data_IF_417429796034
#
_entry.id   IF_417429796034
#
_cell.length_a   1.000
_cell.length_b   1.000
_cell.length_c   1.000
_cell.angle_alpha   90.00
_cell.angle_beta   90.00
_cell.angle_gamma   90.00
#
_symmetry.space_group_name_H-M   'P 1'
#
loop_
_entity.id
_entity.type
_entity.pdbx_description
1 polymer ?
#
# COMPACT_ATOMS: atom_id res chain seq x y z
N UNK A 1 -12.67 62.02 6.13
CA UNK A 1 -13.51 60.59 5.08
C UNK A 1 -12.07 59.49 5.30
N UNK A 2 -12.12 58.98 6.62
CA UNK A 2 -10.93 57.76 7.09
C UNK A 2 -11.79 56.48 6.65
N UNK A 3 -11.31 55.79 5.44
CA UNK A 3 -12.14 54.13 4.75
C UNK A 3 -11.88 53.50 6.20
N UNK A 4 -13.13 52.99 6.99
CA UNK A 4 -13.19 51.48 7.35
C UNK A 4 -12.72 50.46 6.39
N UNK A 5 -11.33 50.00 6.77
CA UNK A 5 -11.28 48.34 6.27
C UNK A 5 -11.54 47.42 7.10
N UNK A 6 -12.74 46.65 6.79
CA UNK A 6 -13.18 45.59 7.52
C UNK A 6 -11.93 44.83 7.80
N UNK A 7 -11.78 43.85 9.07
CA UNK A 7 -11.07 43.05 9.59
C UNK A 7 -10.06 41.74 8.71
N UNK A 8 -9.20 41.05 9.11
CA UNK A 8 -8.51 40.07 8.13
C UNK A 8 -9.19 38.54 8.54
N UNK A 9 -10.59 38.90 8.48
CA UNK A 9 -11.15 37.40 8.43
C UNK A 9 -12.15 37.30 7.82
N UNK A 10 -11.55 36.74 6.54
CA UNK A 10 -11.92 35.77 5.03
C UNK A 10 -10.61 35.47 4.46
N UNK A 11 -9.91 34.96 4.76
CA UNK A 11 -9.34 33.84 4.49
C UNK A 11 -9.81 32.25 4.99
N UNK A 12 -11.08 31.86 4.34
CA UNK A 12 -11.34 30.34 3.95
C UNK A 12 -10.51 29.99 3.18
N UNK A 13 -9.31 29.60 3.55
CA UNK A 13 -8.25 28.80 2.94
C UNK A 13 -9.00 27.31 2.69
N UNK A 14 -9.66 26.78 1.90
CA UNK A 14 -10.00 25.76 2.25
C UNK A 14 -9.15 24.77 1.85
N UNK A 15 -9.25 23.99 2.76
CA UNK A 15 -8.24 22.80 3.73
C UNK A 15 -8.41 21.92 2.31
N UNK A 16 -7.37 20.88 1.85
CA UNK A 16 -7.47 19.80 0.75
C UNK A 16 -9.26 19.31 0.52
N UNK A 17 -9.33 19.39 -0.88
CA UNK A 17 -10.26 19.62 -1.24
C UNK A 17 -10.66 17.91 -1.13
N UNK A 18 -11.86 17.60 -1.05
CA UNK A 18 -12.42 15.27 -0.86
C UNK A 18 -11.46 14.78 -2.03
N UNK A 19 -10.89 15.30 -3.10
CA UNK A 19 -9.68 14.31 -3.79
C UNK A 19 -8.50 14.63 -3.05
N UNK A 20 -8.21 13.97 -1.87
CA UNK A 20 -7.50 13.55 -1.12
C UNK A 20 -8.00 12.35 -1.67
N UNK A 21 -9.14 11.57 -2.32
CA UNK A 21 -9.19 10.38 -2.68
C UNK A 21 -7.76 10.12 -3.64
N UNK A 22 -7.25 9.13 -3.33
CA UNK A 22 -6.20 8.09 -4.50
C UNK A 22 -4.81 8.42 -3.95
N UNK A 23 -4.20 7.58 -2.99
CA UNK A 23 -2.83 6.76 -3.71
C UNK A 23 -1.79 7.49 -2.34
N UNK A 24 -2.09 6.86 -1.35
CA UNK A 24 -0.45 6.92 -0.92
C UNK A 24 0.88 6.28 -0.81
N UNK A 25 0.56 5.83 -2.58
CA UNK A 25 1.85 5.33 -3.17
C UNK A 25 2.39 6.79 -4.10
N UNK A 26 2.02 8.10 -4.07
CA UNK A 26 2.90 9.14 -4.38
C UNK A 26 3.17 10.27 -3.30
N UNK A 27 3.85 9.32 -2.18
CA UNK A 27 4.11 10.17 -1.59
C UNK A 27 6.15 10.60 -1.84
N UNK A 28 6.29 11.41 -1.30
CA UNK A 28 7.81 12.08 -2.00
C UNK A 28 8.42 10.85 -2.20
N UNK A 29 8.78 9.89 -1.60
CA UNK A 29 9.51 8.43 -2.37
C UNK A 29 8.80 7.60 -2.80
N UNK A 30 7.68 8.36 -3.95
CA UNK A 30 7.39 7.70 -5.41
C UNK A 30 8.41 6.79 -6.08
N UNK A 31 8.77 5.94 -6.78
CA UNK A 31 9.32 5.14 -8.16
C UNK A 31 8.06 3.90 -8.33
N UNK A 32 7.96 4.23 -9.46
CA UNK A 32 7.76 2.92 -10.59
C UNK A 32 8.02 1.54 -9.79
N UNK A 33 9.49 1.20 -9.47
CA UNK A 33 9.72 0.05 -8.91
C UNK A 33 9.12 -0.37 -7.10
N UNK A 34 8.95 0.90 -6.59
CA UNK A 34 8.29 0.96 -5.42
C UNK A 34 6.87 0.74 -5.33
N UNK A 35 6.07 1.69 -6.79
CA UNK A 35 4.83 1.01 -6.89
C UNK A 35 5.09 -0.38 -7.52
N UNK A 36 5.52 -1.19 -8.22
CA UNK A 36 5.60 -2.76 -8.30
C UNK A 36 5.72 -3.71 -7.06
N UNK A 37 6.79 -3.22 -6.39
CA UNK A 37 7.05 -4.16 -5.01
C UNK A 37 5.89 -4.01 -4.02
N UNK A 38 5.20 -2.61 -4.22
CA UNK A 38 4.22 -2.71 -3.54
C UNK A 38 2.69 -3.58 -3.74
N UNK A 39 2.42 -3.74 -5.11
CA UNK A 39 1.79 -4.47 -5.56
C UNK A 39 1.62 -6.07 -6.04
N UNK A 40 3.17 -6.53 -5.83
CA UNK A 40 4.09 -7.64 -4.83
C UNK A 40 3.77 -8.18 -3.86
N UNK A 41 3.58 -7.11 -2.36
CA UNK A 41 3.32 -7.36 -1.28
C UNK A 41 1.63 -7.72 -1.44
N UNK A 42 0.73 -6.30 -1.58
CA UNK A 42 -0.66 -6.86 -1.99
C UNK A 42 -0.91 -8.57 -2.37
N UNK A 43 -0.13 -9.22 -3.66
CA UNK A 43 -0.60 -10.22 -3.95
C UNK A 43 -0.12 -11.15 -3.19
N UNK A 44 1.11 -11.27 -2.30
CA UNK A 44 1.27 -12.05 -1.01
C UNK A 44 0.67 -11.81 -0.50
N UNK A 45 0.42 -11.05 0.72
CA UNK A 45 -0.93 -10.78 1.39
C UNK A 45 -1.95 -11.59 1.13
N UNK A 46 -2.90 -11.57 -0.04
CA UNK A 46 -3.86 -11.96 -0.49
C UNK A 46 -3.72 -13.22 -0.50
N UNK A 47 -2.61 -14.11 -1.27
CA UNK A 47 -2.14 -15.41 -1.53
C UNK A 47 -2.32 -16.58 0.24
N UNK A 48 -1.91 -15.11 0.74
CA UNK A 48 -1.50 -16.03 1.69
C UNK A 48 -2.90 -16.31 2.86
N UNK A 49 -3.54 -15.30 2.59
CA UNK A 49 -5.01 -15.45 3.03
C UNK A 49 -5.62 -16.33 2.67
N UNK A 50 -5.78 -16.43 1.71
CA UNK A 50 -6.38 -18.14 0.56
C UNK A 50 -5.94 -19.17 1.04
N UNK A 51 -4.81 -19.13 1.15
CA UNK A 51 -4.17 -20.56 1.72
C UNK A 51 -4.40 -20.88 3.15
N UNK A 52 -4.31 -20.08 4.06
CA UNK A 52 -4.55 -19.91 5.50
C UNK A 52 -6.52 -20.09 5.36
N UNK A 53 -7.02 -19.69 4.53
CA UNK A 53 -8.58 -20.14 4.97
C UNK A 53 -8.47 -21.07 3.56
N UNK A 54 -7.96 -22.04 2.94
CA UNK A 54 -7.97 -23.32 2.50
C UNK A 54 -7.45 -24.25 3.39
N UNK A 55 -6.56 -24.18 4.39
CA UNK A 55 -5.69 -24.78 5.68
C UNK A 55 -6.85 -24.87 6.63
N UNK A 56 -7.96 -23.19 7.01
CA UNK A 56 -8.55 -23.35 8.06
C UNK A 56 -9.88 -24.66 7.61
N UNK A 57 -10.19 -25.00 6.55
CA UNK A 57 -11.28 -25.25 6.23
C UNK A 57 -10.70 -26.87 5.72
N UNK A 58 -9.58 -27.14 5.98
CA UNK A 58 -9.44 -28.79 6.05
C UNK A 58 -9.18 -28.89 4.48
N UNK A 59 -8.85 -28.13 3.74
CA UNK A 59 -8.62 -28.42 2.07
C UNK A 59 -7.20 -28.66 2.32
N UNK A 60 -6.23 -28.36 2.67
CA UNK A 60 -5.09 -28.60 2.62
C UNK A 60 -4.40 -28.75 4.02
N UNK A 61 -3.05 -29.08 4.04
CA UNK A 61 -2.52 -29.87 5.78
C UNK A 61 -1.26 -28.50 5.54
N UNK A 62 -1.55 -28.77 7.31
CA UNK A 62 -0.51 -27.23 7.82
C UNK A 62 0.54 -27.65 7.05
N UNK A 63 1.61 -28.45 7.04
CA UNK A 63 2.87 -28.54 6.03
C UNK A 63 2.65 -27.95 4.64
N UNK A 64 1.46 -28.19 4.09
CA UNK A 64 1.58 -28.03 2.66
C UNK A 64 0.99 -26.19 2.55
N UNK A 65 0.28 -25.87 3.53
CA UNK A 65 0.32 -24.16 3.79
C UNK A 65 1.70 -23.75 4.10
N UNK A 66 2.37 -24.08 4.83
CA UNK A 66 3.71 -23.90 5.66
C UNK A 66 4.25 -23.32 4.16
N UNK A 67 4.65 -24.57 3.37
CA UNK A 67 5.85 -24.64 2.37
C UNK A 67 5.20 -23.86 1.54
N UNK A 68 3.99 -23.58 1.12
CA UNK A 68 3.53 -22.71 -0.24
C UNK A 68 3.74 -21.46 0.36
N UNK A 69 3.42 -20.97 1.74
CA UNK A 69 3.86 -19.24 2.16
C UNK A 69 4.93 -19.39 1.90
N UNK A 70 6.15 -20.06 2.76
CA UNK A 70 7.30 -20.21 2.28
C UNK A 70 7.91 -20.15 0.72
N UNK A 71 7.87 -20.54 -0.04
CA UNK A 71 7.65 -20.17 -1.85
C UNK A 71 7.37 -19.09 -1.94
N UNK A 72 5.78 -18.24 -1.33
CA UNK A 72 5.90 -16.77 -1.50
C UNK A 72 6.51 -16.31 -0.58
N UNK A 73 6.87 -16.49 0.26
CA UNK A 73 7.76 -15.19 0.87
C UNK A 73 9.08 -14.99 -0.10
N UNK A 74 9.76 -16.30 -0.38
CA UNK A 74 11.10 -16.28 -1.32
C UNK A 74 10.74 -15.48 -2.34
N UNK A 75 9.69 -15.56 -3.02
CA UNK A 75 9.70 -14.83 -4.35
C UNK A 75 9.51 -13.44 -3.95
N UNK A 76 8.56 -13.11 -3.17
CA UNK A 76 8.22 -11.00 -2.52
C UNK A 76 9.89 -10.78 -2.12
N UNK A 77 10.60 -12.17 -1.32
CA UNK A 77 11.94 -11.69 -1.37
C UNK A 77 12.84 -11.15 -2.40
N UNK A 78 12.67 -12.04 -3.98
CA UNK A 78 13.34 -11.65 -4.73
C UNK A 78 12.83 -10.08 -5.34
N UNK A 79 12.23 -10.20 -5.59
CA UNK A 79 11.51 -8.82 -6.00
C UNK A 79 12.01 -7.73 -4.94
N UNK A 80 11.66 -7.96 -3.35
CA UNK A 80 12.89 -6.88 -3.08
C UNK A 80 14.12 -6.17 -3.26
N UNK A 81 14.94 -7.11 -3.64
CA UNK A 81 16.27 -7.55 -4.08
C UNK A 81 15.98 -6.11 -5.33
N UNK A 82 15.13 -6.71 -6.10
CA UNK A 82 15.36 -6.10 -7.45
C UNK A 82 15.21 -4.71 -7.64
N UNK A 83 14.48 -4.31 -6.25
CA UNK A 83 14.38 -2.52 -5.91
C UNK A 83 15.39 -1.91 -5.46
N UNK A 84 16.34 -2.63 -4.83
CA UNK A 84 17.68 -2.28 -4.15
C UNK A 84 18.89 -2.41 -4.96
N UNK A 85 18.66 -3.03 -5.85
CA UNK A 85 19.85 -3.55 -7.05
C UNK A 85 19.93 -2.68 -8.77
N UNK A 86 18.59 -1.83 -8.95
CA UNK A 86 18.48 -0.96 -10.15
C UNK A 86 18.89 0.71 -9.73
#
# INVERSE_FOLDING_TARGET
>A
MHSFQPSDSERSDHGPTPLEAFSHYRGPDWSPERLLFHQNLERFADRVGLIVGLQGNGKITQDAAYDEIKKLWRELGLSRSNLFEG
#
